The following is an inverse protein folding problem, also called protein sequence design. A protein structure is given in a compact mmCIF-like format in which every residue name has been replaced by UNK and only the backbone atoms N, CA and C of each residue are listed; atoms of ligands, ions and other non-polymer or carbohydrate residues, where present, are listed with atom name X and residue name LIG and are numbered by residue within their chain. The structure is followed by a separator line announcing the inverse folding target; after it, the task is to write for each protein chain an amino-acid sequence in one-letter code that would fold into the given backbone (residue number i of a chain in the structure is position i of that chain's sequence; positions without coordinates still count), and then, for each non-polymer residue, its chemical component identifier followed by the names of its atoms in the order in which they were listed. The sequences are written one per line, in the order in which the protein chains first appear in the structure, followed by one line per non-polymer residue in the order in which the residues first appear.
data_IF_486368501440
#
_entry.id   IF_486368501440
#
_cell.length_a   1.000
_cell.length_b   1.000
_cell.length_c   1.000
_cell.angle_alpha   90.00
_cell.angle_beta   90.00
_cell.angle_gamma   90.00
#
_symmetry.space_group_name_H-M   'P 1'
#
loop_
_entity.id
_entity.type
_entity.pdbx_description
1 polymer ?
#
# COMPACT_ATOMS: atom_id res chain seq x y z
N UNK A 1 -47.52 -27.35 26.28
CA UNK A 1 -47.26 -26.39 25.08
C UNK A 1 -46.42 -25.16 25.58
N UNK A 2 -44.87 -25.23 25.18
CA UNK A 2 -44.04 -24.30 25.81
C UNK A 2 -42.92 -24.55 24.34
N UNK A 3 -42.74 -23.35 23.46
CA UNK A 3 -41.96 -23.35 23.24
C UNK A 3 -41.94 -23.12 21.54
N UNK A 4 -42.39 -22.04 21.01
CA UNK A 4 -42.04 -21.41 19.61
C UNK A 4 -42.06 -19.76 19.68
N UNK A 5 -41.46 -19.24 20.52
CA UNK A 5 -41.47 -17.26 20.74
C UNK A 5 -39.88 -17.29 20.53
N UNK A 6 -38.88 -17.84 20.88
CA UNK A 6 -37.87 -17.22 21.09
C UNK A 6 -36.74 -17.87 19.64
N UNK A 7 -37.68 -18.19 19.05
CA UNK A 7 -36.70 -18.83 17.49
C UNK A 7 -36.61 -17.62 16.76
N UNK A 8 -37.63 -16.43 16.49
CA UNK A 8 -37.67 -15.49 15.43
C UNK A 8 -36.25 -14.18 15.64
N UNK A 9 -36.02 -13.92 17.35
CA UNK A 9 -35.72 -13.40 17.82
C UNK A 9 -34.13 -13.62 17.69
N UNK A 10 -34.00 -14.58 18.10
CA UNK A 10 -32.62 -15.34 17.98
C UNK A 10 -32.03 -15.56 16.45
N UNK A 11 -33.36 -15.50 15.62
CA UNK A 11 -32.90 -15.84 14.30
C UNK A 11 -32.14 -14.58 13.38
N UNK A 12 -33.20 -13.25 13.80
CA UNK A 12 -32.96 -11.72 13.51
C UNK A 12 -31.77 -11.25 13.84
N UNK A 13 -31.69 -11.57 15.07
CA UNK A 13 -29.96 -11.54 16.09
C UNK A 13 -28.81 -12.03 15.18
N UNK A 14 -28.96 -12.95 14.92
CA UNK A 14 -27.97 -13.78 14.39
C UNK A 14 -27.87 -13.28 12.74
N UNK A 15 -29.01 -13.36 12.08
CA UNK A 15 -28.73 -12.34 10.98
C UNK A 15 -28.01 -10.85 10.98
N UNK A 16 -28.69 -10.21 11.50
CA UNK A 16 -27.78 -8.76 12.31
C UNK A 16 -26.34 -8.69 12.07
N UNK A 17 -26.41 -10.28 13.07
CA UNK A 17 -24.55 -10.29 13.42
C UNK A 17 -23.91 -10.70 12.01
N UNK A 18 -24.58 -11.49 11.44
CA UNK A 18 -23.90 -12.23 9.74
C UNK A 18 -23.74 -10.73 8.49
N UNK A 19 -24.63 -10.03 8.60
CA UNK A 19 -25.10 -8.71 7.71
C UNK A 19 -23.70 -7.76 8.56
N UNK A 20 -23.62 -7.08 9.66
CA UNK A 20 -22.83 -6.84 10.09
C UNK A 20 -21.30 -7.38 9.97
N UNK A 21 -20.90 -8.14 10.62
CA UNK A 21 -19.81 -9.20 10.01
C UNK A 21 -19.33 -9.03 8.39
N UNK A 22 -20.37 -9.23 7.48
CA UNK A 22 -20.43 -9.04 6.31
C UNK A 22 -19.95 -7.86 5.76
N UNK A 23 -20.46 -6.76 6.16
CA UNK A 23 -20.00 -5.41 6.19
C UNK A 23 -18.64 -5.38 6.40
N UNK A 24 -18.26 -5.32 7.75
CA UNK A 24 -16.90 -5.08 8.38
C UNK A 24 -15.93 -5.80 7.20
N UNK A 25 -16.33 -7.32 7.15
CA UNK A 25 -15.13 -7.82 6.06
C UNK A 25 -15.18 -7.80 4.83
N UNK A 26 -16.19 -6.92 4.14
CA UNK A 26 -16.06 -6.14 2.66
C UNK A 26 -15.17 -4.89 3.02
N UNK A 27 -15.07 -3.97 4.30
CA UNK A 27 -14.14 -3.01 4.32
C UNK A 27 -12.44 -3.39 4.68
N UNK A 28 -12.62 -4.80 5.23
CA UNK A 28 -11.21 -5.64 5.41
C UNK A 28 -10.37 -6.19 4.61
N UNK A 29 -11.13 -6.16 3.40
CA UNK A 29 -10.54 -6.35 2.03
C UNK A 29 -9.25 -6.31 1.63
N UNK A 30 -8.44 -6.75 1.35
CA UNK A 30 -6.90 -6.07 1.38
C UNK A 30 -6.91 -5.67 -0.17
N UNK A 31 -6.33 -4.63 -0.49
CA UNK A 31 -6.92 -4.02 -1.79
C UNK A 31 -5.75 -4.02 -2.71
N UNK A 32 -4.87 -4.03 -3.75
CA UNK A 32 -3.80 -3.70 -4.60
C UNK A 32 -3.38 -2.09 -4.41
N UNK A 33 -2.22 -2.08 -4.26
CA UNK A 33 -1.51 -0.74 -4.42
C UNK A 33 -1.17 -0.37 -6.06
N UNK A 34 -1.43 0.73 -6.62
CA UNK A 34 -0.44 1.75 -7.39
C UNK A 34 0.62 2.37 -7.10
N UNK A 35 1.46 1.99 -7.40
CA UNK A 35 2.67 2.94 -7.06
C UNK A 35 3.67 3.57 -8.43
N UNK A 36 3.49 5.25 -8.51
CA UNK A 36 4.20 5.77 -9.11
C UNK A 36 5.29 6.33 -9.31
N UNK A 37 6.42 6.19 -10.34
CA UNK A 37 7.39 6.74 -10.09
C UNK A 37 7.21 8.40 -10.24
N UNK A 38 7.68 9.57 -8.84
CA UNK A 38 7.03 10.66 -9.30
C UNK A 38 8.56 11.52 -10.26
N UNK A 39 9.32 11.24 -9.32
CA UNK A 39 10.87 11.70 -10.12
C UNK A 39 12.16 10.56 -10.17
N UNK A 40 12.95 11.14 -10.34
CA UNK A 40 14.46 10.74 -10.51
C UNK A 40 15.16 11.94 -10.15
N UNK A 41 16.11 11.71 -8.91
CA UNK A 41 16.60 12.92 -8.69
C UNK A 41 18.11 12.48 -8.47
N UNK A 42 19.05 13.70 -8.36
CA UNK A 42 20.34 13.27 -7.55
C UNK A 42 20.72 15.17 -6.78
N UNK A 43 21.30 14.23 -5.79
CA UNK A 43 22.07 15.53 -4.87
C UNK A 43 23.66 15.59 -5.12
N UNK A 44 23.34 16.53 -5.86
CA UNK A 44 24.97 16.83 -6.57
C UNK A 44 26.07 17.29 -5.92
N UNK A 45 26.03 17.66 -4.53
CA UNK A 45 26.75 17.77 -3.56
C UNK A 45 27.39 16.67 -3.10
N UNK A 46 26.62 15.56 -2.41
CA UNK A 46 26.46 14.54 -1.57
C UNK A 46 27.35 13.77 -2.84
N UNK A 47 26.57 13.64 -4.29
CA UNK A 47 27.18 12.39 -5.47
C UNK A 47 28.76 13.03 -5.87
N UNK A 48 28.78 14.52 -5.31
CA UNK A 48 29.93 15.10 -5.77
C UNK A 48 31.57 14.51 -4.82
N UNK A 49 30.89 14.16 -3.76
CA UNK A 49 32.08 13.82 -2.41
C UNK A 49 32.06 12.56 -2.37
N UNK A 50 30.63 12.05 -2.33
CA UNK A 50 31.03 10.53 -2.00
C UNK A 50 30.35 9.61 -3.65
N UNK A 51 30.08 10.47 -4.32
CA UNK A 51 30.12 9.15 -5.77
C UNK A 51 30.93 9.34 -6.75
N UNK A 52 30.69 8.56 -7.56
CA UNK A 52 32.06 8.46 -8.76
C UNK A 52 31.63 9.32 -9.96
N UNK A 53 32.63 10.04 -10.46
CA UNK A 53 32.81 11.31 -11.05
C UNK A 53 31.43 11.08 -12.40
N UNK A 54 30.91 11.61 -12.42
CA UNK A 54 29.90 11.42 -13.85
C UNK A 54 28.33 10.78 -13.30
N UNK A 55 28.64 10.50 -11.83
CA UNK A 55 27.49 9.62 -11.29
C UNK A 55 26.09 10.55 -11.86
N UNK A 56 25.04 10.32 -12.26
CA UNK A 56 23.54 10.69 -12.40
C UNK A 56 22.84 10.29 -12.09
N UNK A 57 21.03 10.44 -12.26
CA UNK A 57 20.46 9.69 -11.70
C UNK A 57 20.06 8.50 -11.85
N UNK A 58 19.30 7.48 -10.73
CA UNK A 58 19.12 6.39 -11.12
C UNK A 58 18.43 5.52 -12.69
N UNK A 59 19.32 4.95 -13.29
CA UNK A 59 18.89 4.92 -14.46
C UNK A 59 17.85 3.44 -14.99
N UNK A 60 17.28 2.90 -13.14
CA UNK A 60 16.85 1.33 -12.86
C UNK A 60 15.46 1.98 -13.39
N UNK A 61 14.63 3.22 -12.74
CA UNK A 61 12.99 3.45 -13.26
C UNK A 61 13.06 4.87 -13.75
N UNK A 62 11.92 5.43 -14.53
CA UNK A 62 11.29 5.81 -15.22
C UNK A 62 10.55 7.41 -14.33
N UNK A 63 10.57 8.65 -14.83
CA UNK A 63 9.33 9.53 -14.18
C UNK A 63 7.83 8.96 -15.07
N UNK A 64 7.07 8.91 -14.38
CA UNK A 64 6.12 8.34 -14.55
C UNK A 64 5.84 6.89 -14.66
N UNK A 65 6.68 6.49 -14.77
CA UNK A 65 6.38 4.52 -14.78
C UNK A 65 5.45 3.84 -13.75
N UNK A 66 4.42 3.31 -14.04
CA UNK A 66 3.35 2.72 -12.75
C UNK A 66 3.42 1.05 -12.65
N UNK A 67 3.74 0.87 -11.51
CA UNK A 67 3.51 -0.61 -10.93
C UNK A 67 2.21 -0.74 -10.22
N UNK A 68 1.77 -2.26 -10.64
CA UNK A 68 0.42 -2.25 -9.24
C UNK A 68 1.07 -3.50 -8.54
N UNK A 69 1.75 -3.04 -7.08
CA UNK A 69 1.85 -4.66 -6.50
C UNK A 69 0.45 -4.88 -5.65
N UNK A 70 0.04 -6.35 -5.64
CA UNK A 70 -0.82 -7.16 -4.89
C UNK A 70 0.03 -7.82 -3.79
N UNK A 71 0.43 -6.98 -2.88
CA UNK A 71 0.64 -7.47 -1.72
C UNK A 71 2.26 -7.74 -2.26
N UNK A 72 2.91 -8.61 -2.66
CA UNK A 72 4.09 -8.92 -2.91
C UNK A 72 4.90 -7.61 -3.95
N UNK A 73 6.31 -7.89 -4.55
CA UNK A 73 7.02 -7.13 -5.35
C UNK A 73 6.47 -7.28 -6.52
N UNK A 74 6.09 -6.11 -7.53
CA UNK A 74 6.10 -6.36 -8.68
C UNK A 74 6.46 -6.48 -9.60
N UNK A 75 6.79 -7.47 -10.69
CA UNK A 75 7.74 -7.70 -11.45
C UNK A 75 8.71 -6.83 -12.35
N UNK A 76 9.87 -6.51 -12.16
CA UNK A 76 10.65 -5.37 -12.69
C UNK A 76 10.93 -4.46 -11.51
N UNK A 77 10.38 -4.41 -10.42
CA UNK A 77 10.75 -3.30 -9.82
C UNK A 77 11.93 -3.57 -8.96
N UNK A 78 12.43 -2.53 -8.77
CA UNK A 78 13.72 -2.27 -7.72
C UNK A 78 13.86 -3.03 -6.79
N UNK A 79 14.46 -4.20 -6.12
CA UNK A 79 14.26 -5.00 -4.85
C UNK A 79 14.58 -4.03 -3.62
N UNK A 80 15.84 -3.14 -3.68
CA UNK A 80 16.07 -1.79 -2.78
C UNK A 80 14.90 -0.62 -2.80
N UNK A 81 14.26 -0.48 -3.55
CA UNK A 81 13.45 0.46 -3.55
C UNK A 81 12.32 -0.39 -2.53
N UNK A 82 11.79 -1.01 -3.06
CA UNK A 82 10.76 -2.08 -2.82
C UNK A 82 11.50 -2.51 -1.12
N UNK A 83 12.47 -2.44 -0.14
CA UNK A 83 12.70 -2.82 1.01
C UNK A 83 12.80 -1.38 1.56
N UNK A 84 12.85 -0.27 0.69
CA UNK A 84 12.42 0.89 1.36
C UNK A 84 10.73 1.51 1.81
N UNK A 85 9.86 1.03 0.75
CA UNK A 85 8.63 1.06 0.47
C UNK A 85 7.39 -0.20 1.08
N UNK A 86 8.55 -0.93 1.00
CA UNK A 86 6.79 -2.07 1.49
C UNK A 86 6.23 -1.93 3.01
N UNK A 87 6.26 -1.49 3.84
CA UNK A 87 5.43 -1.07 4.85
C UNK A 87 4.52 0.15 4.08
N UNK A 88 4.61 0.48 3.23
CA UNK A 88 3.69 1.71 2.99
C UNK A 88 3.06 1.03 2.16
N UNK A 89 3.04 0.10 1.72
CA UNK A 89 2.51 -0.67 0.38
C UNK A 89 1.55 -1.35 1.66
N UNK A 90 2.14 -2.01 2.49
CA UNK A 90 1.23 -3.10 3.67
C UNK A 90 0.13 -2.20 4.36
N UNK A 91 0.51 -1.16 4.69
CA UNK A 91 -0.11 -0.30 5.78
C UNK A 91 -1.50 -0.07 4.49
N UNK A 92 -1.57 0.62 3.24
CA UNK A 92 -2.20 1.16 2.38
C UNK A 92 -3.35 -0.02 1.82
N UNK A 93 -2.68 -1.01 1.46
CA UNK A 93 -3.24 -2.38 1.22
C UNK A 93 -4.26 -2.84 2.09
N UNK A 94 -4.18 -2.47 3.34
CA UNK A 94 -4.92 -2.94 4.60
C UNK A 94 -5.64 -1.56 5.10
N UNK A 95 -5.83 -0.68 4.21
CA UNK A 95 -6.45 0.26 4.57
C UNK A 95 -6.18 1.67 5.36
N UNK A 96 -4.92 1.41 5.03
CA UNK A 96 -4.77 2.57 6.13
C UNK A 96 -5.04 3.90 5.47
N UNK A 97 -5.18 4.87 6.00
CA UNK A 97 -5.65 6.42 5.49
C UNK A 97 -5.20 7.22 6.11
N UNK A 98 -6.03 8.00 7.07
CA UNK A 98 -5.51 9.84 7.75
C UNK A 98 -4.00 9.24 8.27
N UNK A 99 -3.89 8.58 9.18
CA UNK A 99 -2.89 8.47 9.72
C UNK A 99 -1.60 8.33 9.65
N UNK A 100 -1.85 8.09 8.23
CA UNK A 100 -0.66 7.87 7.15
C UNK A 100 -0.24 9.01 6.71
N UNK A 101 1.19 9.67 7.26
CA UNK A 101 1.96 10.91 7.21
C UNK A 101 0.86 12.48 7.11
N UNK A 102 0.49 11.26 8.77
CA UNK A 102 0.09 12.65 9.14
C UNK A 102 -1.20 13.65 8.67
N UNK A 103 -2.16 13.04 8.08
CA UNK A 103 -2.68 13.97 6.94
C UNK A 103 -3.25 15.32 7.61
N UNK A 104 -3.20 16.21 7.02
CA UNK A 104 -3.47 17.90 7.43
C UNK A 104 -2.28 18.43 8.10
N UNK A 105 -1.30 17.74 8.24
CA UNK A 105 -0.12 18.38 9.03
C UNK A 105 1.15 18.22 8.11
N UNK A 106 1.16 16.84 7.28
CA UNK A 106 2.13 16.86 6.41
C UNK A 106 1.39 16.36 5.29
N UNK A 107 1.00 15.84 4.83
CA UNK A 107 0.49 14.90 3.69
C UNK A 107 -0.89 15.93 2.59
N UNK A 108 -1.35 16.15 1.96
CA UNK A 108 -2.24 16.97 1.83
C UNK A 108 -3.53 15.97 1.53
N UNK A 109 -3.43 14.43 0.97
CA UNK A 109 -4.61 13.75 0.74
C UNK A 109 -4.37 12.50 1.70
N UNK A 110 -5.37 11.95 2.32
CA UNK A 110 -5.46 10.71 3.24
C UNK A 110 -5.00 9.40 2.21
N UNK A 111 -4.35 8.67 2.36
CA UNK A 111 -4.97 7.15 2.02
C UNK A 111 -3.48 7.31 0.82
N UNK A 112 -2.62 8.26 0.81
CA UNK A 112 -1.23 8.14 0.27
C UNK A 112 -0.16 8.44 0.63
N UNK A 113 1.11 7.66 0.38
CA UNK A 113 2.31 7.89 1.04
C UNK A 113 3.25 8.24 -0.14
N UNK A 114 3.99 9.06 0.28
CA UNK A 114 5.18 9.78 -0.44
C UNK A 114 6.38 9.25 0.12
N UNK A 115 7.11 8.54 -0.64
CA UNK A 115 8.20 7.69 -0.22
C UNK A 115 9.52 8.25 -1.06
N UNK A 116 10.65 7.23 -0.96
CA UNK A 116 11.64 7.22 -1.94
C UNK A 116 12.90 5.99 -1.56
N UNK A 117 13.00 5.54 -1.92
CA UNK A 117 14.12 4.61 -2.21
C UNK A 117 15.48 4.33 -1.00
N UNK A 118 16.21 3.56 -0.68
CA UNK A 118 17.32 3.71 -0.02
C UNK A 118 18.66 4.49 -0.46
N UNK A 119 18.11 5.06 -1.77
CA UNK A 119 19.75 5.30 -2.41
C UNK A 119 19.73 6.77 -2.05
N UNK A 120 20.91 7.36 -0.73
CA UNK A 120 20.96 9.03 -0.52
C UNK A 120 21.34 9.19 -1.82
N UNK A 121 22.31 9.35 -2.73
CA UNK A 121 22.89 10.52 -3.81
C UNK A 121 21.97 10.73 -4.76
N UNK A 122 21.03 9.53 -4.62
CA UNK A 122 19.97 9.71 -6.47
C UNK A 122 18.79 9.54 -6.07
N UNK A 123 17.83 9.70 -4.74
CA UNK A 123 16.79 9.07 -4.41
C UNK A 123 15.36 8.99 -5.83
N UNK A 124 15.07 7.87 -5.70
CA UNK A 124 14.37 7.38 -6.22
C UNK A 124 12.63 7.91 -5.80
N UNK A 125 11.88 8.99 -6.03
CA UNK A 125 10.55 9.54 -5.33
C UNK A 125 9.13 8.56 -5.87
N UNK A 126 8.55 7.87 -4.89
CA UNK A 126 7.21 7.00 -5.29
C UNK A 126 5.97 7.97 -4.63
N UNK A 127 4.85 7.75 -5.38
CA UNK A 127 3.92 8.23 -5.14
C UNK A 127 3.01 6.49 -4.68
N UNK A 128 2.61 5.88 -3.18
CA UNK A 128 1.26 4.99 -3.25
C UNK A 128 -0.09 5.12 -2.67
N UNK A 129 -0.13 4.63 -3.41
CA UNK A 129 -2.01 5.22 -3.08
C UNK A 129 -2.23 3.26 -3.18
N UNK A 130 -3.59 3.26 -2.14
CA UNK A 130 -4.34 2.03 -2.91
C UNK A 130 -5.62 2.01 -3.74
N UNK A 131 -5.86 1.38 -4.64
CA UNK A 131 -6.83 1.08 -5.65
C UNK A 131 -8.46 0.15 -4.73
N UNK A 132 -9.50 0.05 -6.10
CA UNK A 132 -10.29 0.02 -5.48
C UNK A 132 -10.21 -1.34 -5.86
N UNK A 133 -9.47 -2.23 -7.03
CA UNK A 133 -9.22 -3.77 -6.86
C UNK A 133 -8.78 -4.94 -5.33
N UNK A 134 -9.59 -5.29 -5.16
CA UNK A 134 -8.78 -6.08 -4.57
C UNK A 134 -7.92 -6.99 -4.67
N UNK A 135 -7.09 -7.87 -3.77
CA UNK A 135 -6.04 -8.76 -3.90
C UNK A 135 -6.26 -9.62 -4.30
N UNK A 136 -5.38 -10.70 -5.20
CA UNK A 136 -6.15 -11.68 -5.42
C UNK A 136 -4.91 -13.38 -4.72
N UNK A 137 -4.46 -12.57 -4.21
CA UNK A 137 -3.66 -13.66 -3.24
C UNK A 137 -4.59 -14.10 -2.19
N UNK A 138 -4.26 -15.71 -2.28
CA UNK A 138 -5.16 -16.69 -1.15
C UNK A 138 -3.46 -17.02 -0.46
N UNK A 139 -4.18 -17.94 1.05
CA UNK A 139 -2.96 -17.77 1.95
C UNK A 139 -3.71 -19.11 1.82
N UNK A 140 -4.64 -19.83 1.69
CA UNK A 140 -5.00 -20.45 2.37
C UNK A 140 -4.34 -22.17 2.45
N UNK A 141 -3.99 -22.76 3.17
CA UNK A 141 -2.83 -23.45 3.51
C UNK A 141 -2.87 -24.73 2.29
N UNK A 142 -2.30 -25.29 1.41
CA UNK A 142 -2.81 -26.36 0.73
C UNK A 142 -2.92 -28.08 1.77
N UNK A 143 -3.70 -28.59 1.46
CA UNK A 143 -4.45 -29.45 1.70
C UNK A 143 -3.98 -30.91 1.26
#
# INVERSE_FOLDING_TARGET
MSGTFFRQDEFIIAQKKRDFNQAERKDSIMKKCKITVLKTTLDKELAEEYGVPGLGACPMMKEGQVFYADYAKPEGFCDEAWKAIYQYVFALSHGAGEGLFYYGDWIRKPGVAICSCNDGLRPVIFKIEATEEESKIDYTPVR
#
